data_IF_024097406729
#
_entry.id   IF_024097406729
#
_cell.length_a   1.000
_cell.length_b   1.000
_cell.length_c   1.000
_cell.angle_alpha   90.00
_cell.angle_beta   90.00
_cell.angle_gamma   90.00
#
_symmetry.space_group_name_H-M   'P 1'
#
loop_
_entity.id
_entity.type
_entity.pdbx_description
1 polymer ?
#
# COMPACT_ATOMS: atom_id res chain seq x y z
N UNK A 1 -14.55 6.66 -17.69
CA UNK A 1 -13.79 7.76 -16.80
C UNK A 1 -13.37 8.61 -17.53
N UNK A 2 -14.43 10.31 -17.36
CA UNK A 2 -14.07 11.13 -18.08
C UNK A 2 -13.12 12.31 -17.28
N UNK A 3 -12.16 13.21 -18.09
CA UNK A 3 -11.37 14.28 -17.49
C UNK A 3 -11.21 14.93 -16.57
N UNK A 4 -13.09 15.09 -16.21
CA UNK A 4 -13.48 15.72 -14.72
C UNK A 4 -13.33 15.10 -13.85
N UNK A 5 -13.86 13.55 -13.67
CA UNK A 5 -13.87 12.49 -13.17
C UNK A 5 -12.31 11.74 -12.41
N UNK A 6 -11.38 12.39 -13.21
CA UNK A 6 -9.90 12.26 -12.44
C UNK A 6 -9.32 13.35 -12.04
N UNK A 7 -9.60 14.55 -12.67
CA UNK A 7 -9.15 15.56 -11.87
C UNK A 7 -10.04 15.50 -10.22
N UNK A 8 -11.17 15.23 -10.47
CA UNK A 8 -11.72 15.05 -9.03
C UNK A 8 -11.16 14.40 -8.19
N UNK A 9 -10.63 12.79 -8.98
CA UNK A 9 -9.60 11.39 -8.00
C UNK A 9 -8.44 12.35 -7.50
N UNK A 10 -7.30 13.22 -8.66
CA UNK A 10 -6.54 13.97 -8.01
C UNK A 10 -6.76 15.01 -7.16
N UNK A 11 -6.85 15.75 -7.38
CA UNK A 11 -7.98 16.62 -6.04
C UNK A 11 -8.21 16.20 -4.69
N UNK A 12 -8.54 15.20 -4.75
CA UNK A 12 -9.35 14.50 -3.73
C UNK A 12 -7.81 13.48 -3.10
N UNK A 13 -6.95 13.22 -3.71
CA UNK A 13 -5.72 12.42 -2.89
C UNK A 13 -4.84 13.44 -2.80
N UNK A 14 -4.39 14.87 -3.35
CA UNK A 14 -3.18 15.70 -3.18
C UNK A 14 -4.44 16.41 -1.79
N UNK A 15 -5.20 16.61 -1.98
CA UNK A 15 -5.80 17.63 -0.99
C UNK A 15 -6.98 17.13 -0.27
N UNK A 16 -6.82 15.57 0.51
CA UNK A 16 -7.79 14.69 0.93
C UNK A 16 -8.44 15.71 2.24
N UNK A 17 -9.62 16.11 2.18
CA UNK A 17 -10.62 16.48 3.18
C UNK A 17 -10.91 15.32 3.83
N UNK A 18 -10.40 15.40 5.30
CA UNK A 18 -10.82 15.03 6.92
C UNK A 18 -12.50 15.32 6.99
N UNK A 19 -13.42 15.37 5.92
CA UNK A 19 -14.30 15.25 6.42
C UNK A 19 -15.56 14.51 7.41
N UNK A 20 -15.57 15.32 8.03
CA UNK A 20 -15.92 14.68 9.50
C UNK A 20 -17.44 13.74 8.58
N UNK A 21 -18.07 12.90 9.12
CA UNK A 21 -19.57 12.36 8.48
C UNK A 21 -20.67 13.44 8.44
N UNK A 22 -20.45 13.17 7.46
CA UNK A 22 -21.97 14.54 6.61
C UNK A 22 -23.19 14.46 7.82
N UNK A 23 -23.07 15.59 8.27
CA UNK A 23 -24.69 15.85 8.89
C UNK A 23 -25.42 15.73 8.07
N UNK A 24 -26.79 14.51 8.73
CA UNK A 24 -27.92 13.95 7.88
C UNK A 24 -27.96 15.28 6.69
N UNK A 25 -27.98 15.35 5.51
CA UNK A 25 -28.18 16.41 4.50
C UNK A 25 -27.76 17.14 3.70
N UNK A 26 -26.51 16.58 3.67
CA UNK A 26 -25.40 17.84 2.63
C UNK A 26 -25.08 16.70 1.81
N UNK A 27 -25.23 17.06 0.24
CA UNK A 27 -25.05 16.26 -0.41
C UNK A 27 -23.58 15.96 -0.99
N UNK A 28 -23.36 14.61 -1.21
CA UNK A 28 -22.01 14.27 -1.48
C UNK A 28 -21.31 15.00 -2.75
N UNK A 29 -19.84 15.67 -2.41
CA UNK A 29 -19.34 16.41 -3.30
C UNK A 29 -18.65 15.70 -4.30
N UNK A 30 -18.36 16.25 -5.46
CA UNK A 30 -17.78 15.81 -6.61
C UNK A 30 -16.60 14.79 -6.36
N UNK A 31 -15.95 15.36 -5.58
CA UNK A 31 -14.46 14.96 -5.53
C UNK A 31 -14.81 13.48 -4.43
N UNK A 32 -15.70 13.38 -3.51
CA UNK A 32 -15.55 12.12 -2.88
C UNK A 32 -16.56 10.82 -3.60
N UNK A 33 -17.53 11.63 -4.83
CA UNK A 33 -18.74 11.24 -5.70
C UNK A 33 -17.38 10.22 -6.64
N UNK A 34 -16.69 11.12 -7.06
CA UNK A 34 -15.73 10.52 -7.90
C UNK A 34 -14.89 9.81 -7.51
N UNK A 35 -13.97 9.71 -6.29
CA UNK A 35 -13.65 8.42 -5.55
C UNK A 35 -14.10 7.03 -5.13
N UNK A 36 -15.32 7.38 -5.24
CA UNK A 36 -16.46 6.38 -4.47
C UNK A 36 -16.48 5.57 -5.90
N UNK A 37 -17.15 6.11 -6.84
CA UNK A 37 -16.85 5.73 -8.29
C UNK A 37 -15.71 4.66 -8.80
N UNK A 38 -14.85 5.35 -8.66
CA UNK A 38 -13.39 5.15 -9.20
C UNK A 38 -13.59 3.32 -8.08
N UNK A 39 -13.47 3.67 -6.72
CA UNK A 39 -13.31 2.11 -5.96
C UNK A 39 -14.31 1.30 -6.21
N UNK A 40 -15.41 1.67 -6.76
CA UNK A 40 -16.94 1.11 -7.14
C UNK A 40 -16.10 0.04 -8.28
N UNK A 41 -15.83 0.78 -9.09
CA UNK A 41 -15.45 0.46 -10.69
C UNK A 41 -13.96 -0.58 -10.42
N UNK A 42 -13.33 -0.37 -10.00
CA UNK A 42 -12.21 -1.33 -9.46
C UNK A 42 -12.47 -2.45 -8.82
N UNK A 43 -13.15 -2.62 -7.77
CA UNK A 43 -14.01 -3.34 -7.01
C UNK A 43 -14.81 -4.68 -7.72
N UNK A 44 -15.74 -3.75 -9.20
CA UNK A 44 -16.16 -4.46 -9.87
C UNK A 44 -15.38 -5.28 -10.86
N UNK A 45 -14.40 -4.63 -11.36
CA UNK A 45 -13.63 -5.31 -12.38
C UNK A 45 -12.35 -6.79 -11.45
N UNK A 46 -12.14 -6.29 -10.58
CA UNK A 46 -11.33 -7.51 -9.82
C UNK A 46 -12.61 -8.57 -9.34
N UNK A 47 -13.81 -8.19 -9.32
CA UNK A 47 -14.64 -9.70 -9.01
C UNK A 47 -14.93 -9.36 -7.60
N UNK A 48 -14.68 -7.68 -6.76
CA UNK A 48 -15.13 -8.31 -5.26
C UNK A 48 -16.40 -8.87 -5.19
N UNK A 49 -17.05 -9.41 -3.81
CA UNK A 49 -17.86 -9.59 -3.34
C UNK A 49 -18.27 -8.82 -2.12
N UNK A 50 -19.19 -7.90 -2.69
CA UNK A 50 -19.50 -6.86 -1.69
C UNK A 50 -20.49 -7.34 -0.62
N UNK A 51 -20.35 -7.29 0.83
CA UNK A 51 -20.97 -7.67 1.70
C UNK A 51 -21.77 -6.24 2.72
N UNK A 52 -22.50 -6.45 2.91
CA UNK A 52 -22.92 -5.29 4.25
C UNK A 52 -22.30 -5.19 5.72
N UNK A 53 -21.96 -6.17 6.16
CA UNK A 53 -21.30 -6.47 7.27
C UNK A 53 -19.84 -6.16 7.50
N UNK A 54 -19.48 -6.05 9.01
CA UNK A 54 -17.84 -6.12 9.36
C UNK A 54 -17.16 -7.39 8.61
N UNK A 55 -17.40 -8.09 7.50
CA UNK A 55 -16.61 -9.26 7.40
C UNK A 55 -15.52 -8.94 6.08
N UNK A 56 -15.20 -7.72 6.09
CA UNK A 56 -14.57 -7.07 4.36
C UNK A 56 -15.29 -7.69 3.09
N UNK A 57 -14.72 -7.01 2.08
CA UNK A 57 -15.23 -7.37 0.79
C UNK A 57 -13.86 -7.61 -0.25
N UNK A 58 -13.53 -8.72 0.25
CA UNK A 58 -12.26 -9.43 -0.55
C UNK A 58 -12.44 -9.87 -2.01
N UNK A 59 -11.23 -9.99 -3.09
CA UNK A 59 -11.18 -10.22 -3.98
C UNK A 59 -9.88 -11.11 -4.23
N UNK A 60 -10.10 -12.15 -5.46
CA UNK A 60 -8.69 -12.97 -5.95
C UNK A 60 -7.50 -12.10 -6.18
N UNK A 61 -6.24 -12.39 -5.57
CA UNK A 61 -4.90 -11.55 -6.11
C UNK A 61 -5.11 -11.90 -8.21
N UNK A 62 -5.39 -13.11 -8.58
CA UNK A 62 -4.83 -13.13 -9.48
C UNK A 62 -6.25 -12.41 -10.66
N UNK A 63 -7.48 -11.50 -9.97
CA UNK A 63 -8.00 -11.04 -10.79
C UNK A 63 -7.26 -9.52 -10.76
N UNK A 64 -6.50 -9.11 -9.60
CA UNK A 64 -5.84 -8.08 -9.60
C UNK A 64 -4.82 -8.04 -10.65
N UNK A 65 -4.20 -8.77 -11.18
CA UNK A 65 -2.86 -9.42 -11.71
C UNK A 65 -3.71 -9.13 -13.18
N UNK A 66 -4.56 -9.73 -13.73
CA UNK A 66 -5.43 -9.30 -14.78
C UNK A 66 -6.01 -8.24 -14.95
N UNK A 67 -6.22 -7.74 -13.95
CA UNK A 67 -6.95 -5.82 -14.29
C UNK A 67 -5.45 -5.39 -14.61
N UNK A 68 -4.68 -5.25 -13.71
CA UNK A 68 -3.46 -4.63 -14.17
C UNK A 68 -2.67 -5.06 -15.58
N UNK A 69 -2.76 -6.07 -15.77
CA UNK A 69 -1.99 -6.33 -16.98
C UNK A 69 -2.99 -5.40 -18.22
N UNK A 70 -4.71 -5.54 -18.37
CA UNK A 70 -5.53 -5.00 -19.29
C UNK A 70 -5.27 -3.58 -18.81
N UNK A 71 -4.78 -3.34 -18.12
CA UNK A 71 -4.92 -1.64 -17.91
C UNK A 71 -3.47 -1.20 -18.39
N UNK A 72 -2.46 -1.80 -18.89
CA UNK A 72 -1.37 -2.11 -19.65
C UNK A 72 -1.43 -2.52 -21.09
N UNK A 73 -2.37 -3.34 -21.25
CA UNK A 73 -2.57 -3.42 -22.73
C UNK A 73 -3.68 -2.33 -23.44
N UNK A 74 -4.76 -1.28 -22.71
CA UNK A 74 -5.17 -0.05 -22.98
C UNK A 74 -4.26 1.02 -23.07
N UNK A 75 -2.85 0.91 -22.77
CA UNK A 75 -1.96 1.83 -22.64
C UNK A 75 -1.49 3.07 -21.25
N UNK A 76 -2.76 2.18 -20.40
CA UNK A 76 -2.46 3.08 -19.09
C UNK A 76 -1.00 3.28 -18.61
N UNK A 77 0.06 2.81 -18.85
CA UNK A 77 1.21 2.87 -18.14
C UNK A 77 1.62 1.78 -17.32
N UNK A 78 0.70 0.91 -17.38
CA UNK A 78 1.05 -0.61 -16.59
C UNK A 78 1.31 -1.28 -17.18
N UNK A 79 2.97 -2.21 -17.14
CA UNK A 79 3.69 -3.21 -17.54
C UNK A 79 4.29 -4.14 -16.65
N UNK A 80 4.69 -5.29 -17.70
CA UNK A 80 5.75 -6.58 -17.01
C UNK A 80 4.99 -6.65 -15.64
N UNK A 81 3.85 -6.84 -15.54
CA UNK A 81 2.78 -7.90 -14.82
C UNK A 81 2.99 -8.62 -13.57
N UNK A 82 3.09 -9.39 -13.08
CA UNK A 82 3.64 -10.95 -12.83
C UNK A 82 2.70 -10.76 -11.24
N UNK A 83 2.84 -12.72 -11.05
CA UNK A 83 3.17 -12.63 -9.52
C UNK A 83 5.03 -12.80 -8.56
N UNK A 84 4.83 -12.74 -7.91
CA UNK A 84 6.31 -12.60 -7.57
C UNK A 84 6.38 -13.21 -5.83
N UNK A 85 7.52 -13.76 -5.47
CA UNK A 85 7.35 -14.05 -3.68
C UNK A 85 8.13 -12.30 -3.62
N UNK A 86 7.76 -11.76 -2.04
CA UNK A 86 8.09 -10.55 -1.72
C UNK A 86 9.45 -11.16 -0.78
N UNK A 87 10.76 -10.59 -0.99
CA UNK A 87 11.72 -10.35 -0.75
C UNK A 87 12.43 -8.96 0.15
N UNK A 88 13.63 -8.75 0.71
CA UNK A 88 14.01 -7.39 0.74
C UNK A 88 14.47 -6.89 -0.38
N UNK A 89 15.42 -7.68 -1.06
CA UNK A 89 16.06 -6.91 -2.52
C UNK A 89 14.72 -6.71 -3.45
N UNK A 90 13.75 -7.60 -3.45
CA UNK A 90 12.20 -6.50 -4.01
C UNK A 90 11.86 -5.72 -3.97
N UNK A 91 11.91 -5.86 -2.49
CA UNK A 91 11.07 -4.08 -2.05
C UNK A 91 11.90 -3.12 -2.22
N UNK A 92 13.15 -3.09 -2.42
CA UNK A 92 14.44 -2.52 -2.58
C UNK A 92 14.31 -2.02 -3.94
N UNK A 93 14.40 -2.60 -4.96
CA UNK A 93 14.03 -2.83 -6.16
C UNK A 93 13.15 -2.08 -6.50
N UNK A 94 11.90 -2.23 -5.92
CA UNK A 94 10.52 -1.25 -6.88
C UNK A 94 10.68 0.14 -5.70
N UNK A 95 10.51 0.19 -4.96
CA UNK A 95 10.45 0.92 -4.12
C UNK A 95 11.47 2.03 -4.44
N UNK A 96 12.98 2.04 -4.04
CA UNK A 96 14.08 2.76 -4.03
C UNK A 96 14.48 2.83 -5.21
N UNK A 97 14.63 1.67 -5.96
CA UNK A 97 15.74 2.13 -7.74
C UNK A 97 14.51 2.48 -8.40
N UNK A 98 13.79 1.93 -8.83
CA UNK A 98 12.47 1.85 -9.51
C UNK A 98 11.62 3.52 -8.99
N UNK A 99 11.69 3.38 -7.88
CA UNK A 99 10.29 4.80 -7.56
C UNK A 99 8.91 4.20 -7.73
N UNK A 100 8.76 2.57 -7.47
CA UNK A 100 7.16 2.18 -7.86
C UNK A 100 6.55 1.79 -6.68
N UNK A 101 5.45 2.15 -6.44
CA UNK A 101 4.59 1.32 -5.48
C UNK A 101 4.24 0.32 -5.80
N UNK A 102 3.41 -1.07 -5.36
CA UNK A 102 3.35 -2.22 -5.64
C UNK A 102 2.25 -2.54 -4.61
N UNK A 103 1.19 -3.36 -5.02
CA UNK A 103 0.17 -4.38 -4.35
C UNK A 103 0.87 -5.38 -3.49
N UNK A 104 0.16 -5.30 -2.57
CA UNK A 104 0.51 -6.67 -1.79
C UNK A 104 -0.63 -6.84 -0.83
N UNK A 105 -0.54 -8.75 -0.75
CA UNK A 105 -1.74 -9.53 -0.10
C UNK A 105 -0.95 -10.24 0.77
N UNK A 106 -1.15 -10.64 2.18
CA UNK A 106 -0.64 -11.61 2.80
C UNK A 106 -2.07 -12.33 3.86
N UNK A 107 -1.74 -13.20 4.11
CA UNK A 107 -2.81 -13.97 4.92
C UNK A 107 -2.35 -14.62 5.90
N UNK A 108 -2.85 -14.77 7.13
CA UNK A 108 -2.97 -15.53 8.45
C UNK A 108 -3.65 -16.74 8.08
N UNK A 109 -3.64 -18.12 9.18
CA UNK A 109 -4.63 -18.81 9.58
C UNK A 109 -5.74 -18.15 10.06
N UNK A 110 -5.95 -17.17 10.41
CA UNK A 110 -7.47 -16.46 10.73
C UNK A 110 -7.70 -15.53 9.85
N UNK A 111 -7.09 -14.67 9.15
CA UNK A 111 -7.05 -13.73 8.08
C UNK A 111 -6.17 -12.91 6.70
N UNK A 112 -7.17 -12.16 6.21
CA UNK A 112 -6.22 -11.41 4.76
C UNK A 112 -6.54 -10.45 4.41
N UNK A 113 -5.63 -10.11 4.41
CA UNK A 113 -5.42 -8.61 4.04
C UNK A 113 -4.58 -7.97 2.75
N UNK A 114 -5.15 -6.85 2.18
CA UNK A 114 -4.33 -6.57 0.71
C UNK A 114 -3.99 -4.73 1.06
N UNK A 115 -2.59 -4.18 0.88
CA UNK A 115 -2.19 -2.91 0.96
C UNK A 115 -1.37 -2.76 -0.07
N UNK A 116 -0.53 -1.19 0.16
CA UNK A 116 0.30 -1.25 -0.92
C UNK A 116 1.59 -0.69 0.19
N UNK A 117 2.81 -1.25 -0.73
CA UNK A 117 4.23 -0.97 -0.30
C UNK A 117 4.33 0.36 -0.96
N UNK A 118 4.90 1.29 -0.30
CA UNK A 118 5.03 2.57 -0.81
C UNK A 118 5.94 3.53 -0.53
N UNK A 119 6.91 2.85 0.73
CA UNK A 119 8.05 3.66 0.87
C UNK A 119 9.16 2.90 1.29
N UNK A 120 10.67 3.00 1.80
CA UNK A 120 11.45 1.84 2.38
C UNK A 120 13.23 3.28 2.84
N UNK A 121 13.28 2.64 4.20
CA UNK A 121 14.01 3.07 4.80
C UNK A 121 15.01 1.99 5.70
N UNK A 122 16.41 2.51 5.31
CA UNK A 122 17.38 1.74 6.19
C UNK A 122 17.94 3.50 7.26
N UNK A 123 17.80 2.55 8.52
CA UNK A 123 18.29 3.29 9.73
C UNK A 123 19.10 2.40 9.97
N UNK A 124 20.36 3.07 10.64
CA UNK A 124 21.72 2.46 11.03
C UNK A 124 21.82 3.47 12.28
N UNK A 125 22.33 2.64 13.14
CA UNK A 125 23.27 2.95 14.69
C UNK A 125 24.19 2.60 14.64
N UNK A 126 25.47 3.62 14.85
CA UNK A 126 26.85 3.18 15.27
C UNK A 126 26.39 3.08 16.76
N UNK A 127 27.06 1.65 17.88
CA UNK A 127 27.28 1.73 18.63
C UNK A 127 28.74 1.49 18.99
N UNK A 128 28.55 2.43 20.19
CA UNK A 128 29.99 2.49 20.70
C UNK A 128 30.37 1.93 22.09
N UNK A 129 30.79 0.42 22.55
CA UNK A 129 31.32 0.04 23.68
C UNK A 129 32.36 0.49 24.56
N UNK A 130 32.83 0.90 25.37
CA UNK A 130 33.30 1.56 26.16
C UNK A 130 33.84 0.84 27.43
N UNK A 131 34.66 0.08 27.52
CA UNK A 131 35.52 -0.73 28.45
C UNK A 131 36.72 -0.14 29.35
N UNK A 132 36.93 -0.02 30.72
CA UNK A 132 37.72 0.54 31.73
C UNK A 132 39.15 0.30 31.23
N UNK A 133 39.30 -0.93 30.87
CA UNK A 133 40.59 -1.70 30.72
C UNK A 133 40.61 -2.25 29.35
N UNK A 134 39.80 -2.20 28.33
CA UNK A 134 39.84 -3.31 27.12
C UNK A 134 39.91 -1.51 25.86
N UNK A 135 39.96 -1.75 24.78
CA UNK A 135 40.06 -1.23 23.54
C UNK A 135 38.20 -0.89 23.64
N UNK A 136 38.14 0.68 23.26
CA UNK A 136 36.80 0.68 22.68
C UNK A 136 36.34 0.23 21.70
N UNK A 137 35.19 -0.44 21.74
CA UNK A 137 34.51 -1.15 20.33
C UNK A 137 33.59 -0.48 19.61
N UNK A 138 33.38 -0.54 18.29
CA UNK A 138 32.98 0.04 17.47
C UNK A 138 31.62 -1.23 16.62
N UNK A 139 30.38 -0.94 16.98
CA UNK A 139 30.07 -1.94 15.51
C UNK A 139 28.75 -1.13 15.35
N UNK A 140 28.34 -0.93 14.11
CA UNK A 140 26.95 -0.39 13.28
C UNK A 140 26.20 -1.56 13.03
N UNK A 141 24.60 -1.38 13.45
CA UNK A 141 23.54 -1.97 13.69
C UNK A 141 22.93 -0.79 12.76
N UNK A 142 22.34 -2.16 11.36
CA UNK A 142 21.34 -1.56 10.36
C UNK A 142 20.12 -2.36 10.50
N UNK A 143 19.01 -1.99 10.05
CA UNK A 143 17.86 -2.17 10.35
C UNK A 143 17.04 -1.64 8.55
N UNK A 144 16.49 -2.84 8.20
CA UNK A 144 15.54 -1.92 7.03
C UNK A 144 13.80 -2.31 7.05
N UNK A 145 13.25 -0.88 7.04
CA UNK A 145 11.94 -0.74 7.23
C UNK A 145 11.74 -0.51 5.82
N UNK A 146 9.95 -0.77 5.59
CA UNK A 146 8.94 -1.04 4.23
C UNK A 146 7.25 0.14 5.15
N UNK A 147 7.44 1.24 4.62
CA UNK A 147 6.37 1.87 4.58
C UNK A 147 4.99 1.09 3.60
N UNK A 148 3.97 0.71 4.66
CA UNK A 148 2.98 0.12 4.01
C UNK A 148 1.43 1.08 4.46
N UNK A 149 0.51 1.55 3.51
CA UNK A 149 -0.50 2.06 3.36
C UNK A 149 -1.59 0.78 3.73
N UNK A 150 -2.42 0.61 4.68
CA UNK A 150 -3.48 -0.46 4.83
C UNK A 150 -4.63 -0.10 4.00
N UNK A 151 -4.73 1.25 3.92
CA UNK A 151 -6.59 1.51 3.47
C UNK A 151 -7.30 1.74 3.93
N UNK A 152 -7.22 1.63 5.47
CA UNK A 152 -8.32 1.89 6.75
C UNK A 152 -7.82 3.39 7.25
N UNK A 153 -7.29 4.37 6.64
CA UNK A 153 -7.85 6.06 6.86
C UNK A 153 -6.72 5.90 8.21
N UNK A 154 -6.25 7.31 8.67
CA UNK A 154 -5.73 7.48 9.73
C UNK A 154 -6.46 7.14 10.76
N UNK A 155 -6.78 6.39 12.00
CA UNK A 155 -7.19 6.04 12.95
C UNK A 155 -6.20 6.18 14.06
N UNK A 156 -6.61 6.45 15.37
CA UNK A 156 -5.91 7.12 16.15
C UNK A 156 -4.82 5.98 17.13
N UNK A 157 -5.45 4.54 16.77
CA UNK A 157 -5.09 3.37 17.23
C UNK A 157 -4.42 3.06 16.25
N UNK A 158 -3.54 3.53 15.44
CA UNK A 158 -2.85 3.69 13.91
C UNK A 158 -1.76 4.80 14.44
N UNK A 159 -1.60 5.34 15.51
CA UNK A 159 -1.08 6.50 15.19
C UNK A 159 0.94 6.31 15.27
N UNK A 160 0.88 5.16 15.15
CA UNK A 160 2.13 4.70 14.28
C UNK A 160 2.02 4.76 12.79
N UNK A 161 1.99 6.17 12.10
CA UNK A 161 2.02 6.61 10.71
C UNK A 161 1.99 5.60 9.88
N UNK A 162 1.39 4.97 9.11
CA UNK A 162 2.00 4.32 7.61
C UNK A 162 3.03 3.02 8.25
N UNK A 163 2.59 1.74 8.90
CA UNK A 163 3.23 1.27 9.49
C UNK A 163 4.77 0.79 9.14
N UNK A 164 5.75 1.59 9.25
CA UNK A 164 7.12 0.62 8.88
C UNK A 164 7.45 -0.59 9.79
N UNK A 165 7.34 -1.79 8.76
CA UNK A 165 7.39 -3.24 9.16
C UNK A 165 9.18 -3.30 9.08
N UNK A 166 9.36 -3.71 9.63
CA UNK A 166 11.10 -5.13 9.59
C UNK A 166 10.32 -5.91 8.52
N UNK A 167 11.15 -6.13 7.17
CA UNK A 167 11.15 -7.07 6.76
C UNK A 167 11.58 -8.52 7.21
N UNK A 168 10.61 -9.23 7.48
CA UNK A 168 11.37 -10.45 8.18
C UNK A 168 10.28 -11.49 7.02
N UNK A 169 11.21 -12.62 6.99
CA UNK A 169 10.74 -13.17 5.43
C UNK A 169 9.37 -14.22 5.74
N UNK A 170 8.47 -13.95 5.09
CA UNK A 170 6.97 -14.58 4.85
C UNK A 170 6.34 -14.27 3.67
N UNK A 171 5.87 -14.93 3.13
CA UNK A 171 5.27 -15.03 2.22
C UNK A 171 4.48 -14.39 0.99
N UNK A 172 4.73 -14.17 -0.25
CA UNK A 172 3.49 -14.14 -1.65
C UNK A 172 3.33 -12.78 -1.70
N UNK A 173 4.01 -12.14 -3.05
CA UNK A 173 3.46 -10.63 -3.48
C UNK A 173 3.12 -10.81 -4.97
N UNK A 174 2.88 -9.83 -5.82
CA UNK A 174 2.96 -9.92 -7.05
C UNK A 174 3.31 -8.76 -7.79
N UNK A 175 4.97 -9.48 -8.87
CA UNK A 175 5.47 -7.99 -9.84
C UNK A 175 4.94 -7.17 -10.58
N UNK A 176 5.60 -6.04 -11.03
CA UNK A 176 5.32 -5.45 -11.72
C UNK A 176 7.10 -5.09 -12.19
N UNK A 177 7.25 -5.29 -13.61
CA UNK A 177 8.60 -4.88 -14.03
C UNK A 177 8.57 -3.63 -14.48
#
# INVERSE_FOLDING_TARGET
MNEAMWLNIEEAVTHPQLVKPVVSGESMNAQTWAVAYFINKMGEAVGVKYHSDDGGSPAPTKNVVKLLQYLGDIGLGYSNIALSPITTDKVRDMIFVKKLPFYYSGKSSTNSHAWVLDGWLLRERRVITRYAFLPTQYHTESKEFVHANFGWGRTKKTDTIHSMRSIQTGDLSARSQ
#
